data_IF_269245719483
#
_entry.id   IF_269245719483
#
_cell.length_a   1.000
_cell.length_b   1.000
_cell.length_c   1.000
_cell.angle_alpha   90.00
_cell.angle_beta   90.00
_cell.angle_gamma   90.00
#
_symmetry.space_group_name_H-M   'P 1'
#
loop_
_entity.id
_entity.type
_entity.pdbx_description
1 polymer ?
#
# COMPACT_ATOMS: atom_id res chain seq x y z
N UNK A 1 5.05 47.11 -3.28
CA UNK A 1 5.47 45.90 -4.34
C UNK A 1 5.94 44.74 -3.42
N UNK A 2 6.35 44.75 -2.01
CA UNK A 2 6.85 44.27 -1.35
C UNK A 2 5.62 43.46 -0.82
N UNK A 3 4.74 43.66 -0.32
CA UNK A 3 3.09 43.34 0.22
C UNK A 3 2.09 42.44 -0.71
N UNK A 4 2.14 43.28 -1.84
CA UNK A 4 1.12 42.46 -2.69
C UNK A 4 1.88 40.90 -2.89
N UNK A 5 3.26 40.62 -3.37
CA UNK A 5 3.82 39.72 -3.24
C UNK A 5 3.87 38.58 -2.41
N UNK A 6 4.10 39.07 -1.29
CA UNK A 6 3.85 38.24 0.37
C UNK A 6 2.78 38.00 0.38
N UNK A 7 1.46 39.19 0.08
CA UNK A 7 0.10 38.84 -0.32
C UNK A 7 -0.82 37.51 -0.82
N UNK A 8 0.09 37.63 -2.07
CA UNK A 8 -0.67 36.58 -3.10
C UNK A 8 0.06 35.27 -3.13
N UNK A 9 1.31 35.04 -2.04
CA UNK A 9 1.99 34.15 -1.72
C UNK A 9 1.35 33.21 -1.01
N UNK A 10 0.69 34.34 0.46
CA UNK A 10 -0.19 33.81 1.59
C UNK A 10 -1.29 33.58 1.04
N UNK A 11 -1.74 34.08 -0.52
CA UNK A 11 -3.50 34.15 -1.19
C UNK A 11 -3.02 32.20 -1.55
N UNK A 12 -2.21 32.26 -2.44
CA UNK A 12 -1.50 30.67 -2.95
C UNK A 12 -1.33 29.85 -2.23
N UNK A 13 -1.04 29.63 -0.94
CA UNK A 13 -1.08 29.46 0.36
C UNK A 13 -2.24 28.43 0.84
N UNK A 14 -3.56 29.70 0.73
CA UNK A 14 -4.80 29.71 0.76
C UNK A 14 -5.63 29.02 0.14
N UNK A 15 -5.43 29.16 -1.02
CA UNK A 15 -6.16 28.16 -2.38
C UNK A 15 -5.93 27.01 -2.08
N UNK A 16 -7.10 26.08 -2.03
CA UNK A 16 -6.77 24.55 -1.77
C UNK A 16 -6.19 24.21 -3.09
N UNK A 17 -5.17 23.39 -3.09
CA UNK A 17 -4.36 23.25 -3.77
C UNK A 17 -5.32 22.51 -5.26
N UNK A 18 -5.48 22.48 -6.27
CA UNK A 18 -5.71 21.32 -7.34
C UNK A 18 -5.55 20.04 -7.13
N UNK A 19 -6.16 18.96 -6.88
CA UNK A 19 -5.43 17.86 -6.15
C UNK A 19 -6.80 16.52 -5.92
N UNK A 20 -5.97 15.39 -5.86
CA UNK A 20 -6.92 14.08 -4.92
C UNK A 20 -6.61 14.62 -3.69
N UNK A 21 -7.66 14.68 -2.78
CA UNK A 21 -7.40 14.74 -1.44
C UNK A 21 -6.89 13.08 -0.86
N UNK A 22 -6.79 13.09 0.48
CA UNK A 22 -6.48 11.97 0.81
C UNK A 22 -7.88 11.01 0.66
N UNK A 23 -8.95 11.59 1.39
CA UNK A 23 -10.23 10.40 0.67
C UNK A 23 -10.26 10.16 -0.85
N UNK A 24 -10.39 10.69 -1.71
CA UNK A 24 -10.39 10.46 -2.99
C UNK A 24 -9.47 9.20 -3.33
N UNK A 25 -8.23 9.13 -2.77
CA UNK A 25 -6.92 8.56 -3.14
C UNK A 25 -7.70 7.38 -2.38
N UNK A 26 -7.95 7.15 -1.00
CA UNK A 26 -8.20 5.90 -0.17
C UNK A 26 -9.40 5.03 -0.64
N UNK A 27 -10.30 6.40 -1.59
CA UNK A 27 -11.37 5.63 -2.41
C UNK A 27 -10.82 4.81 -3.75
N UNK A 28 -9.75 5.25 -4.04
CA UNK A 28 -9.05 4.71 -5.44
C UNK A 28 -8.25 3.05 -5.18
N UNK A 29 -7.32 3.63 -4.11
CA UNK A 29 -7.08 2.72 -3.68
C UNK A 29 -7.58 1.32 -3.08
N UNK A 30 -9.20 1.72 -2.27
CA UNK A 30 -10.13 1.10 -1.68
C UNK A 30 -10.68 -0.16 -3.22
N UNK A 31 -11.19 0.62 -4.09
CA UNK A 31 -11.56 0.27 -5.30
C UNK A 31 -10.69 -0.94 -6.14
N UNK A 32 -9.34 -0.33 -6.43
CA UNK A 32 -8.33 -1.14 -6.92
C UNK A 32 -8.03 -2.71 -6.18
N UNK A 33 -8.23 -2.19 -4.85
CA UNK A 33 -7.89 -3.86 -4.31
C UNK A 33 -8.86 -4.55 -4.05
N UNK A 34 -10.20 -3.99 -4.00
CA UNK A 34 -11.19 -5.13 -4.24
C UNK A 34 -11.14 -5.61 -5.88
N UNK A 35 -10.43 -4.44 -6.47
CA UNK A 35 -10.72 -5.77 -7.95
C UNK A 35 -9.55 -6.65 -7.79
N UNK A 36 -8.46 -6.42 -7.55
CA UNK A 36 -7.64 -7.57 -6.85
C UNK A 36 -7.98 -8.56 -6.10
N UNK A 37 -8.89 -8.66 -5.28
CA UNK A 37 -9.69 -9.67 -4.04
C UNK A 37 -10.54 -10.44 -5.14
N UNK A 38 -11.08 -9.56 -5.62
CA UNK A 38 -12.55 -10.09 -6.96
C UNK A 38 -11.68 -10.80 -8.03
N UNK A 39 -10.56 -10.84 -8.51
CA UNK A 39 -10.02 -11.12 -9.27
C UNK A 39 -9.47 -12.63 -9.03
N UNK A 40 -9.30 -13.07 -7.81
CA UNK A 40 -8.82 -14.49 -7.17
C UNK A 40 -10.17 -15.08 -7.19
N UNK A 41 -11.34 -14.74 -7.15
CA UNK A 41 -12.56 -15.42 -6.33
C UNK A 41 -13.71 -15.33 -7.10
N UNK A 42 -14.68 -14.00 -6.98
CA UNK A 42 -15.59 -13.43 -8.03
C UNK A 42 -15.39 -13.60 -9.15
N UNK A 43 -14.43 -13.02 -10.19
CA UNK A 43 -14.58 -13.45 -11.30
C UNK A 43 -14.36 -14.68 -11.85
N UNK A 44 -13.09 -15.83 -11.47
CA UNK A 44 -13.41 -17.18 -11.67
C UNK A 44 -15.04 -17.76 -11.10
N UNK A 45 -15.87 -17.58 -9.95
CA UNK A 45 -17.21 -17.43 -9.77
C UNK A 45 -18.19 -17.32 -10.72
N UNK A 46 -17.96 -16.49 -11.41
CA UNK A 46 -19.05 -15.58 -12.44
C UNK A 46 -18.40 -16.21 -13.94
N UNK A 47 -17.21 -16.06 -14.15
CA UNK A 47 -16.72 -16.82 -15.81
C UNK A 47 -16.11 -17.86 -15.87
N UNK A 48 -16.38 -18.83 -14.92
CA UNK A 48 -15.57 -20.02 -14.65
C UNK A 48 -13.86 -20.08 -14.48
N UNK A 49 -13.53 -21.46 -14.27
CA UNK A 49 -12.25 -21.27 -14.16
C UNK A 49 -11.25 -20.95 -14.95
N UNK A 50 -10.31 -20.26 -14.16
CA UNK A 50 -9.18 -19.31 -14.98
C UNK A 50 -8.34 -20.48 -15.77
N UNK A 51 -8.45 -21.21 -16.78
CA UNK A 51 -7.45 -22.20 -17.26
C UNK A 51 -7.28 -21.99 -19.06
N UNK A 52 -6.34 -22.84 -19.28
CA UNK A 52 -6.40 -22.68 -20.96
C UNK A 52 -7.37 -22.74 -21.84
N UNK A 53 -8.08 -23.59 -21.21
CA UNK A 53 -9.87 -23.29 -21.94
C UNK A 53 -10.86 -22.09 -22.16
N UNK A 54 -10.37 -21.76 -20.96
CA UNK A 54 -11.34 -20.13 -20.57
C UNK A 54 -10.50 -19.04 -20.53
N UNK A 55 -9.65 -18.72 -21.69
CA UNK A 55 -9.16 -17.69 -22.03
C UNK A 55 -9.67 -16.35 -21.58
N UNK A 56 -10.75 -16.12 -21.37
CA UNK A 56 -11.41 -14.98 -21.06
C UNK A 56 -11.08 -14.92 -19.36
N UNK A 57 -11.90 -15.87 -18.86
CA UNK A 57 -11.97 -15.85 -17.16
C UNK A 57 -10.19 -15.32 -16.58
N UNK A 58 -9.91 -15.82 -17.29
CA UNK A 58 -8.03 -16.03 -16.91
C UNK A 58 -7.58 -14.78 -16.89
N UNK A 59 -7.66 -13.73 -18.40
CA UNK A 59 -7.68 -12.68 -19.12
C UNK A 59 -8.37 -11.65 -18.01
N UNK A 60 -9.71 -11.81 -17.66
CA UNK A 60 -10.21 -10.74 -16.87
C UNK A 60 -9.25 -11.15 -15.33
N UNK A 61 -9.11 -11.63 -14.97
CA UNK A 61 -8.91 -12.26 -13.45
C UNK A 61 -7.06 -11.23 -13.86
N UNK A 62 -6.17 -11.61 -14.26
CA UNK A 62 -5.28 -11.37 -14.82
C UNK A 62 -5.29 -10.08 -15.20
N UNK A 63 -5.67 -9.32 -15.78
CA UNK A 63 -5.85 -7.77 -15.63
C UNK A 63 -6.38 -7.07 -14.66
N UNK A 64 -7.13 -7.99 -13.64
CA UNK A 64 -7.81 -7.24 -12.69
C UNK A 64 -6.88 -7.39 -11.77
N UNK A 65 -6.13 -8.17 -11.61
CA UNK A 65 -5.13 -8.52 -10.52
C UNK A 65 -3.86 -7.25 -11.05
N UNK A 66 -3.45 -7.26 -11.91
CA UNK A 66 -2.47 -6.34 -12.56
C UNK A 66 -2.84 -4.86 -12.50
N UNK A 67 -4.22 -4.43 -12.68
CA UNK A 67 -4.91 -2.95 -12.02
C UNK A 67 -4.76 -3.15 -10.74
N UNK A 68 -4.84 -3.75 -10.02
CA UNK A 68 -4.86 -3.34 -8.33
C UNK A 68 -3.47 -3.37 -7.89
N UNK A 69 -2.42 -3.12 -8.57
CA UNK A 69 -1.00 -3.33 -8.05
C UNK A 69 -1.06 -1.37 -8.61
N UNK A 70 -1.42 -0.85 -9.16
CA UNK A 70 -1.93 0.67 -9.24
C UNK A 70 -2.40 1.09 -7.90
N UNK A 71 -2.88 0.52 -6.39
CA UNK A 71 -3.01 0.45 -5.09
C UNK A 71 -1.67 0.80 -4.63
N UNK A 72 -0.30 0.20 -4.92
CA UNK A 72 0.54 -0.67 -3.60
C UNK A 72 1.75 0.79 -3.52
N UNK A 73 1.81 1.71 -4.33
CA UNK A 73 2.29 3.26 -4.20
C UNK A 73 1.45 3.76 -3.33
N UNK A 74 0.01 3.96 -3.36
CA UNK A 74 -0.67 4.43 -2.60
C UNK A 74 -0.60 3.94 -1.06
N UNK A 75 -0.42 2.53 -1.03
CA UNK A 75 -1.12 2.50 0.57
C UNK A 75 0.45 2.60 0.96
N UNK A 76 1.75 2.68 0.42
CA UNK A 76 3.49 2.49 0.83
C UNK A 76 3.41 4.38 1.15
N UNK A 77 2.22 5.42 0.26
CA UNK A 77 2.99 6.30 1.03
C UNK A 77 1.45 6.39 1.80
N UNK A 78 0.31 5.92 2.20
CA UNK A 78 -0.16 5.94 3.60
C UNK A 78 0.84 5.65 4.55
N UNK A 79 1.37 4.88 4.56
CA UNK A 79 1.86 4.29 5.99
C UNK A 79 3.31 5.22 6.08
N UNK A 80 3.77 5.57 5.28
CA UNK A 80 4.93 6.49 5.51
C UNK A 80 4.05 7.70 5.68
N UNK A 81 2.96 8.60 5.57
CA UNK A 81 2.99 9.74 5.47
C UNK A 81 2.29 9.47 6.80
N UNK A 82 1.53 8.03 6.99
CA UNK A 82 1.02 8.36 8.65
C UNK A 82 2.09 8.33 9.33
N UNK A 83 3.03 7.50 8.78
CA UNK A 83 4.28 7.96 10.39
C UNK A 83 4.78 9.00 10.38
N UNK A 84 5.40 10.01 9.57
CA UNK A 84 5.00 10.80 9.99
C UNK A 84 4.60 12.14 10.56
N UNK A 85 3.52 12.04 10.52
CA UNK A 85 2.10 12.85 11.16
C UNK A 85 1.67 12.38 12.36
N UNK A 86 1.89 11.27 12.84
CA UNK A 86 1.39 10.32 14.01
C UNK A 86 1.82 10.82 15.11
N UNK A 87 1.01 11.09 15.92
CA UNK A 87 1.55 11.53 17.69
C UNK A 87 2.54 10.07 18.44
N UNK A 88 2.13 8.87 18.25
CA UNK A 88 2.35 7.71 18.73
C UNK A 88 2.63 6.56 17.43
N UNK A 89 3.48 6.51 17.15
CA UNK A 89 3.95 5.07 15.94
C UNK A 89 3.81 3.89 16.27
N UNK A 90 4.21 3.27 18.10
CA UNK A 90 3.97 2.30 18.43
C UNK A 90 2.48 2.24 18.29
N UNK A 91 1.44 2.72 18.74
CA UNK A 91 0.06 2.85 18.62
C UNK A 91 0.07 2.24 17.02
N UNK A 92 -0.04 2.63 16.08
CA UNK A 92 -0.35 3.15 14.77
C UNK A 92 0.50 1.54 14.37
N UNK A 93 1.55 1.23 14.71
CA UNK A 93 1.91 -0.19 14.58
C UNK A 93 1.24 -1.43 15.20
N UNK A 94 0.54 -1.21 16.24
CA UNK A 94 -0.32 -2.15 16.58
C UNK A 94 -1.82 -2.25 16.31
N UNK A 95 -1.87 -1.01 15.75
CA UNK A 95 -3.16 -1.36 14.73
C UNK A 95 -3.19 -2.16 13.72
N UNK A 96 -2.30 -2.01 12.87
CA UNK A 96 -1.51 -2.52 11.56
C UNK A 96 -1.57 -4.18 11.68
N UNK A 97 -0.71 -4.35 13.11
CA UNK A 97 -0.35 -5.35 13.81
C UNK A 97 -1.75 -6.10 13.97
N UNK A 98 -3.16 -5.33 14.20
CA UNK A 98 -4.56 -5.79 14.73
C UNK A 98 -5.18 -6.18 13.26
N UNK A 99 -4.90 -5.22 12.56
CA UNK A 99 -5.86 -5.64 11.06
C UNK A 99 -5.24 -6.40 10.49
N UNK A 100 -4.00 -6.57 10.11
CA UNK A 100 -3.40 -7.42 9.57
C UNK A 100 -3.90 -9.13 10.38
N UNK A 101 -3.85 -9.30 11.91
CA UNK A 101 -4.16 -10.78 12.56
C UNK A 101 -5.47 -10.80 11.90
N UNK A 102 -6.59 -10.27 11.97
CA UNK A 102 -7.83 -10.01 11.66
C UNK A 102 -7.96 -10.76 10.17
N UNK A 103 -7.17 -10.02 9.41
CA UNK A 103 -7.19 -9.95 7.96
C UNK A 103 -6.73 -11.31 7.11
N UNK A 104 -5.93 -11.84 8.49
CA UNK A 104 -5.57 -13.53 8.02
C UNK A 104 -6.81 -14.14 7.64
N UNK A 105 -7.43 -14.39 8.45
CA UNK A 105 -8.60 -15.82 8.26
C UNK A 105 -9.29 -15.13 7.42
N UNK A 106 -10.09 -14.04 6.65
CA UNK A 106 -10.72 -13.84 5.62
C UNK A 106 -9.79 -13.69 4.39
N UNK A 107 -8.74 -13.76 4.67
CA UNK A 107 -7.33 -13.78 3.09
C UNK A 107 -7.11 -15.26 2.86
N UNK A 108 -7.12 -15.88 3.67
CA UNK A 108 -6.57 -17.82 3.88
C UNK A 108 -8.07 -18.08 3.49
N UNK A 109 -8.84 -17.74 3.53
CA UNK A 109 -10.21 -18.46 2.68
C UNK A 109 -10.10 -17.96 1.31
N UNK A 110 -10.17 -16.69 0.77
CA UNK A 110 -10.00 -16.17 -0.01
C UNK A 110 -8.63 -16.54 -0.64
N UNK A 111 -7.57 -17.18 -0.72
CA UNK A 111 -6.42 -17.44 -1.72
C UNK A 111 -6.50 -18.72 -1.22
N UNK A 112 -6.62 -19.59 -0.55
CA UNK A 112 -6.18 -21.03 -0.10
C UNK A 112 -7.62 -21.97 -0.21
N UNK A 113 -8.49 -21.35 0.11
CA UNK A 113 -10.06 -21.86 0.54
C UNK A 113 -10.33 -22.45 2.24
N UNK A 114 -9.06 -22.07 2.68
CA UNK A 114 -8.70 -23.05 4.29
C UNK A 114 -9.17 -21.92 5.13
N UNK A 115 -9.82 -21.85 6.00
CA UNK A 115 -9.71 -20.51 7.23
C UNK A 115 -8.14 -20.31 7.62
N UNK A 116 -7.08 -21.42 7.62
CA UNK A 116 -6.19 -21.20 8.23
C UNK A 116 -4.89 -22.05 7.31
N UNK A 117 -4.03 -20.98 6.86
CA UNK A 117 -3.01 -21.25 5.70
C UNK A 117 -1.58 -20.73 6.08
N UNK A 118 -0.64 -21.52 6.27
CA UNK A 118 0.43 -20.54 6.36
C UNK A 118 1.40 -20.68 5.11
N UNK A 119 0.33 -20.60 3.67
CA UNK A 119 1.33 -20.09 2.23
C UNK A 119 1.57 -19.31 1.85
N UNK A 120 1.09 -18.15 2.24
CA UNK A 120 1.28 -16.56 2.13
C UNK A 120 0.23 -15.82 3.49
N UNK A 121 1.18 -14.65 3.31
CA UNK A 121 0.29 -13.45 4.24
C UNK A 121 -0.42 -13.05 3.59
N UNK A 122 -1.58 -12.17 4.34
CA UNK A 122 -1.76 -11.09 3.44
C UNK A 122 -1.22 -9.73 3.86
N UNK A 123 -1.39 -8.88 2.56
CA UNK A 123 -0.85 -7.50 2.59
C UNK A 123 -0.29 -6.48 4.05
N UNK A 124 -1.17 -6.45 4.45
CA UNK A 124 -0.91 -5.53 5.83
C UNK A 124 0.08 -6.06 6.38
N UNK A 125 0.06 -7.12 6.32
CA UNK A 125 2.01 -7.68 6.56
C UNK A 125 3.21 -6.78 6.42
N UNK A 126 3.05 -6.51 4.66
CA UNK A 126 3.72 -5.91 4.24
C UNK A 126 3.72 -4.23 4.77
N UNK A 127 3.07 -3.18 4.79
CA UNK A 127 2.32 -2.36 5.61
C UNK A 127 3.14 -2.24 7.03
N UNK A 128 2.86 -3.13 7.35
CA UNK A 128 3.49 -3.22 8.85
C UNK A 128 5.17 -3.35 9.23
N UNK A 129 5.51 -4.22 8.28
CA UNK A 129 7.03 -4.23 8.62
C UNK A 129 7.87 -3.05 7.73
N UNK A 130 7.04 -2.31 6.62
CA UNK A 130 7.11 -1.36 5.96
C UNK A 130 7.22 -0.28 7.35
N UNK A 131 6.26 -0.23 7.91
CA UNK A 131 6.60 1.13 8.99
C UNK A 131 7.43 0.73 10.15
N UNK A 132 7.70 -1.03 10.17
CA UNK A 132 8.99 -0.89 11.48
C UNK A 132 10.30 -1.18 10.94
N UNK A 133 10.31 -1.31 9.74
CA UNK A 133 11.67 -0.70 8.84
C UNK A 133 12.09 0.73 9.29
N UNK A 134 11.42 1.83 8.54
CA UNK A 134 11.48 3.12 8.81
C UNK A 134 11.83 3.74 10.38
N UNK A 135 10.91 3.08 11.05
CA UNK A 135 11.13 3.20 12.66
C UNK A 135 11.88 2.64 13.41
N UNK A 136 12.97 1.64 12.27
CA UNK A 136 14.17 1.48 13.03
C UNK A 136 15.04 2.27 12.71
N UNK A 137 15.09 2.50 11.12
CA UNK A 137 16.12 3.41 10.33
C UNK A 137 15.92 4.65 10.89
N UNK A 138 14.77 5.04 12.20
CA UNK A 138 14.58 6.61 12.56
C UNK A 138 15.62 6.40 13.53
N UNK A 139 15.47 5.32 14.51
CA UNK A 139 16.17 4.81 15.56
C UNK A 139 17.90 4.58 15.30
N UNK A 140 17.95 4.56 14.32
CA UNK A 140 19.37 4.37 13.92
C UNK A 140 20.22 5.54 13.99
N UNK A 141 19.76 6.39 13.67
CA UNK A 141 20.07 7.95 13.09
C UNK A 141 20.94 8.17 14.75
N UNK A 142 21.08 7.78 15.56
CA UNK A 142 21.71 7.81 17.19
C UNK A 142 23.68 7.39 16.94
N UNK A 143 23.68 6.51 16.00
CA UNK A 143 25.06 6.18 15.55
C UNK A 143 25.94 6.99 15.04
N UNK A 144 26.97 6.30 14.96
CA UNK A 144 27.66 7.11 13.77
C UNK A 144 27.80 6.90 12.49
N UNK A 145 27.79 7.40 11.68
CA UNK A 145 27.72 7.49 10.05
C UNK A 145 27.33 6.12 9.67
N UNK A 146 28.74 5.56 9.70
CA UNK A 146 29.59 4.38 9.28
C UNK A 146 28.21 3.01 9.57
N UNK A 147 28.30 2.95 11.30
CA UNK A 147 27.32 2.21 11.74
C UNK A 147 25.91 2.29 11.31
N UNK A 148 25.15 3.60 11.29
CA UNK A 148 24.00 3.68 10.59
C UNK A 148 23.98 3.42 9.23
N UNK A 149 24.50 3.27 8.27
CA UNK A 149 24.93 2.82 7.12
C UNK A 149 24.77 1.44 7.10
N UNK A 150 25.90 0.58 7.64
CA UNK A 150 25.69 -0.86 7.97
C UNK A 150 24.29 -0.94 8.42
N UNK A 151 24.17 -0.75 9.74
CA UNK A 151 22.63 -1.19 10.51
C UNK A 151 21.38 -0.97 9.15
N UNK A 152 21.58 0.44 8.63
CA UNK A 152 20.23 0.62 7.61
C UNK A 152 20.22 -0.45 6.82
N UNK A 153 21.23 -1.12 6.06
CA UNK A 153 21.28 -1.89 4.80
C UNK A 153 20.71 -3.46 5.43
N UNK A 154 21.40 -3.31 6.80
CA UNK A 154 20.64 -4.80 7.36
C UNK A 154 19.43 -4.63 7.84
N UNK A 155 18.42 -3.77 8.08
CA UNK A 155 17.27 -3.46 8.34
C UNK A 155 16.34 -4.19 7.43
N UNK A 156 17.09 -2.77 6.34
CA UNK A 156 16.06 -3.33 4.86
C UNK A 156 16.31 -4.61 4.13
N UNK A 157 17.17 -5.19 4.19
CA UNK A 157 17.75 -6.75 3.84
C UNK A 157 16.49 -7.54 4.55
N UNK A 158 16.50 -7.38 5.86
CA UNK A 158 15.92 -7.81 6.41
C UNK A 158 14.31 -8.07 6.88
N UNK A 159 14.03 -6.61 6.29
CA UNK A 159 12.48 -6.20 6.23
C UNK A 159 12.02 -6.84 4.56
N UNK A 160 12.89 -6.66 3.72
CA UNK A 160 12.31 -7.66 2.41
C UNK A 160 12.76 -9.09 2.65
N UNK A 161 13.55 -9.23 3.15
CA UNK A 161 13.83 -10.78 3.26
C UNK A 161 12.09 -11.67 3.97
N UNK A 162 12.45 -10.69 5.30
CA UNK A 162 10.93 -10.94 5.94
C UNK A 162 9.98 -11.09 4.92
N UNK A 163 9.42 -9.93 4.18
CA UNK A 163 8.26 -10.30 3.36
C UNK A 163 8.15 -11.17 1.87
N UNK A 164 9.52 -11.48 1.52
CA UNK A 164 9.90 -12.51 0.49
C UNK A 164 9.54 -13.47 1.06
N UNK A 165 10.16 -14.46 2.17
CA UNK A 165 10.09 -15.28 2.63
C UNK A 165 8.88 -15.73 2.85
N UNK A 166 7.83 -15.10 3.48
CA UNK A 166 6.47 -15.53 4.14
C UNK A 166 5.18 -14.93 2.84
N UNK A 167 5.85 -14.64 2.32
CA UNK A 167 5.04 -14.79 0.79
C UNK A 167 3.92 -13.27 1.24
N UNK A 168 4.63 -12.44 1.43
CA UNK A 168 3.64 -11.28 2.01
C UNK A 168 2.60 -10.39 1.10
N UNK A 169 1.53 -10.74 0.97
CA UNK A 169 0.59 -10.57 0.08
C UNK A 169 0.42 -11.02 -1.33
N UNK A 170 1.60 -12.16 -1.18
CA UNK A 170 0.81 -13.58 -2.59
C UNK A 170 0.20 -14.01 -3.27
N UNK A 171 -0.29 -13.80 -3.92
CA UNK A 171 -1.95 -14.13 -4.62
C UNK A 171 -1.33 -15.13 -5.72
N UNK A 172 -0.47 -15.71 -5.86
CA UNK A 172 0.13 -17.01 -6.56
C UNK A 172 0.66 -16.26 -8.07
N UNK A 173 1.16 -14.53 -8.55
CA UNK A 173 1.44 -14.14 -9.51
C UNK A 173 3.27 -13.77 -9.59
N UNK A 174 3.68 -13.25 -10.46
CA UNK A 174 5.25 -12.93 -10.70
C UNK A 174 5.73 -11.67 -9.56
N UNK A 175 4.51 -10.95 -8.83
CA UNK A 175 5.17 -9.92 -7.89
C UNK A 175 5.06 -10.31 -6.31
N UNK A 176 6.00 -10.23 -5.62
CA UNK A 176 5.81 -9.96 -4.31
C UNK A 176 5.30 -8.21 -4.12
N UNK A 177 3.94 -8.18 -3.05
CA UNK A 177 3.50 -7.21 -2.96
C UNK A 177 3.82 -6.35 -1.64
N UNK A 178 4.38 -7.29 -0.58
CA UNK A 178 5.04 -6.74 0.50
C UNK A 178 6.36 -6.01 0.42
N UNK A 179 7.16 -6.88 -0.90
CA UNK A 179 8.76 -6.42 -0.82
C UNK A 179 8.60 -5.05 -1.72
N UNK A 180 7.53 -4.94 -2.58
CA UNK A 180 6.96 -3.45 -3.18
C UNK A 180 6.31 -3.11 -1.89
N UNK A 181 5.85 -2.95 -1.50
CA UNK A 181 5.52 -1.78 -0.22
C UNK A 181 6.53 -1.45 0.34
N UNK A 182 7.38 -2.86 1.21
CA UNK A 182 8.79 -1.94 1.44
C UNK A 182 9.04 -0.98 0.62
N UNK A 183 9.62 -1.29 -0.12
CA UNK A 183 10.58 -0.67 -1.46
C UNK A 183 10.07 1.25 -1.67
N UNK A 184 8.58 0.73 -1.83
CA UNK A 184 8.10 1.77 -2.34
C UNK A 184 8.03 2.91 -0.56
N UNK A 185 7.99 2.44 0.54
CA UNK A 185 8.00 3.10 1.79
C UNK A 185 9.48 3.95 1.71
N UNK A 186 10.26 2.95 1.35
CA UNK A 186 11.67 3.71 1.65
C UNK A 186 12.11 4.42 0.83
N UNK A 187 11.62 4.10 -0.82
CA UNK A 187 11.79 5.77 -1.81
C UNK A 187 10.89 6.84 -1.23
N UNK A 188 10.32 6.42 -0.59
CA UNK A 188 9.11 8.39 0.47
C UNK A 188 9.85 8.64 1.50
N UNK A 189 10.32 7.65 2.43
CA UNK A 189 11.08 8.15 3.45
C UNK A 189 13.29 8.75 3.17
N UNK A 190 13.63 7.91 1.70
CA UNK A 190 14.88 8.68 1.79
C UNK A 190 14.79 9.97 0.85
N UNK A 191 13.84 9.98 0.23
CA UNK A 191 13.20 11.28 -0.97
C UNK A 191 12.80 12.57 -0.11
N UNK A 192 12.17 12.23 0.84
CA UNK A 192 11.53 12.95 1.90
C UNK A 192 11.87 14.66 1.56
N UNK A 193 11.37 15.40 1.70
CA UNK A 193 11.58 16.91 1.10
C UNK A 193 12.33 17.33 -0.61
N UNK A 194 12.05 16.02 -1.09
CA UNK A 194 12.89 16.22 -2.49
C UNK A 194 11.63 15.75 -3.50
N UNK A 195 10.18 15.80 -3.51
CA UNK A 195 9.14 15.58 -4.00
C UNK A 195 9.49 15.10 -5.86
N UNK A 196 9.70 15.80 -6.20
CA UNK A 196 10.38 15.49 -7.91
C UNK A 196 11.50 14.23 -8.16
N UNK A 197 12.49 13.86 -7.07
CA UNK A 197 12.85 13.10 -6.81
C UNK A 197 11.86 11.68 -6.56
N UNK A 198 11.83 12.55 -5.44
CA UNK A 198 10.58 10.99 -5.03
C UNK A 198 9.93 10.35 -5.92
N UNK A 199 9.14 11.19 -6.54
CA UNK A 199 7.91 11.02 -7.46
C UNK A 199 9.01 10.34 -8.94
N UNK A 200 10.22 10.78 -9.22
CA UNK A 200 10.54 9.72 -10.50
C UNK A 200 11.07 8.74 -10.19
N UNK A 201 11.68 8.78 -9.20
CA UNK A 201 12.56 7.30 -8.44
C UNK A 201 11.25 6.61 -8.36
N UNK A 202 10.12 6.83 -7.59
CA UNK A 202 8.95 6.25 -7.38
C UNK A 202 8.56 5.22 -8.77
N UNK A 203 8.45 6.65 -9.94
CA UNK A 203 7.74 6.46 -11.30
C UNK A 203 8.59 5.19 -11.97
N UNK A 204 9.63 5.64 -12.04
CA UNK A 204 10.65 4.30 -12.21
C UNK A 204 10.48 3.20 -12.08
N UNK A 205 10.84 2.58 -10.58
CA UNK A 205 10.85 1.68 -9.96
C UNK A 205 9.49 1.10 -10.28
N UNK A 206 8.38 1.79 -10.21
CA UNK A 206 7.04 1.36 -10.49
C UNK A 206 7.12 0.45 -11.85
N UNK A 207 7.93 1.31 -13.22
CA UNK A 207 7.38 1.12 -14.00
C UNK A 207 8.46 -0.65 -14.59
N UNK A 208 10.08 -0.70 -14.02
CA UNK A 208 10.27 -2.11 -13.82
C UNK A 208 9.31 -3.02 -13.06
N UNK A 209 8.47 -2.63 -12.54
CA UNK A 209 7.81 -3.73 -11.61
C UNK A 209 6.23 -3.82 -12.55
N UNK A 210 5.82 -4.43 -13.77
CA UNK A 210 5.03 -4.50 -14.56
C UNK A 210 4.18 -2.72 -15.09
N UNK A 211 4.84 -2.19 -14.66
CA UNK A 211 3.79 -0.74 -15.30
C UNK A 211 3.09 -0.06 -14.42
N UNK A 212 2.51 -0.91 -14.53
CA UNK A 212 0.65 -0.68 -13.12
C UNK A 212 1.13 0.06 -12.05
N UNK A 213 2.16 -0.30 -11.14
CA UNK A 213 2.81 0.73 -10.55
C UNK A 213 3.23 2.15 -10.58
N UNK A 214 4.09 2.37 -11.68
CA UNK A 214 3.58 3.55 -11.90
C UNK A 214 2.83 4.21 -12.13
N UNK A 215 1.65 4.07 -12.53
CA UNK A 215 0.35 4.43 -12.71
C UNK A 215 -0.32 4.92 -11.54
N UNK A 216 0.16 3.55 -10.52
CA UNK A 216 -0.13 4.64 -9.03
C UNK A 216 0.27 5.71 -8.33
N UNK A 217 1.97 5.83 -9.02
CA UNK A 217 2.76 6.51 -8.56
C UNK A 217 1.82 8.28 -9.21
N UNK A 218 1.98 7.87 -10.71
CA UNK A 218 1.49 9.10 -11.69
C UNK A 218 -0.17 9.92 -10.90
N UNK A 219 -1.13 8.60 -10.33
CA UNK A 219 -2.08 9.07 -9.84
C UNK A 219 -1.99 9.43 -8.28
N UNK A 220 -1.02 9.26 -7.40
CA UNK A 220 -0.38 9.96 -6.28
C UNK A 220 0.28 11.65 -6.40
N UNK A 221 1.10 11.67 -7.76
CA UNK A 221 1.25 12.81 -7.81
C UNK A 221 0.63 13.87 -7.73
N UNK A 222 -0.46 13.57 -7.89
CA UNK A 222 -2.06 14.42 -8.24
C UNK A 222 -2.88 14.74 -7.22
N UNK A 223 -2.02 14.29 -5.94
CA UNK A 223 -2.25 14.51 -4.65
C UNK A 223 -2.37 16.21 -4.17
N UNK A 224 -3.56 16.46 -3.43
CA UNK A 224 -3.51 17.55 -2.41
C UNK A 224 -3.43 17.06 -1.40
N UNK A 225 -2.52 17.42 -0.90
CA UNK A 225 -2.19 17.31 0.92
C UNK A 225 -3.61 17.82 1.91
N UNK A 226 -4.70 17.70 1.42
CA UNK A 226 -6.28 18.07 1.76
C UNK A 226 -6.91 16.68 2.39
N UNK A 227 -7.01 16.37 3.79
CA UNK A 227 -7.54 15.47 4.50
C UNK A 227 -9.42 14.72 3.53
N UNK A 228 -9.51 15.78 3.22
CA UNK A 228 -11.03 15.60 2.77
C UNK A 228 -12.37 14.97 3.83
N UNK A 229 -12.14 14.51 4.46
CA UNK A 229 -13.14 13.92 5.27
C UNK A 229 -12.63 14.76 6.58
N UNK A 230 -13.87 15.13 7.00
CA UNK A 230 -13.82 16.06 8.23
C UNK A 230 -13.85 15.38 9.95
N UNK A 231 -14.48 14.01 10.12
CA UNK A 231 -14.91 13.46 10.87
C UNK A 231 -13.94 12.69 11.36
N UNK A 232 -13.46 12.34 13.10
CA UNK A 232 -12.59 11.87 13.62
C UNK A 232 -12.67 10.22 13.63
N UNK A 233 -14.20 9.62 13.51
CA UNK A 233 -14.67 8.31 13.18
C UNK A 233 -14.18 7.34 11.45
N UNK A 234 -14.15 8.52 10.70
CA UNK A 234 -13.78 8.37 9.18
C UNK A 234 -12.99 7.16 9.13
N UNK A 235 -11.27 7.42 9.94
CA UNK A 235 -10.07 6.45 10.24
C UNK A 235 -10.85 5.05 10.50
N UNK A 236 -11.39 4.78 11.24
CA UNK A 236 -11.71 3.17 11.65
C UNK A 236 -12.40 2.63 10.43
N UNK A 237 -13.24 3.51 9.84
CA UNK A 237 -13.90 3.03 8.01
C UNK A 237 -12.45 2.73 7.77
N UNK A 238 -11.48 3.19 7.19
CA UNK A 238 -10.48 2.66 6.91
C UNK A 238 -10.02 1.79 7.00
N UNK A 239 -9.42 1.33 8.18
CA UNK A 239 -9.19 -0.03 8.88
C UNK A 239 -10.17 -0.92 8.12
N UNK A 240 -11.52 -1.12 8.14
CA UNK A 240 -12.82 -1.91 8.60
C UNK A 240 -12.70 -2.28 6.87
N UNK A 241 -12.71 -1.35 5.91
CA UNK A 241 -12.90 -1.31 4.38
C UNK A 241 -11.93 -2.97 3.92
N UNK A 242 -10.75 -2.75 4.16
CA UNK A 242 -9.96 -4.35 3.87
C UNK A 242 -10.24 -5.83 4.11
N UNK A 243 -10.59 -5.59 5.30
CA UNK A 243 -11.45 -6.90 5.93
C UNK A 243 -12.69 -7.11 5.28
N UNK A 244 -13.84 -6.09 5.22
CA UNK A 244 -14.49 -5.84 4.35
C UNK A 244 -14.85 -7.03 3.46
N UNK A 245 -13.71 -6.00 2.79
CA UNK A 245 -13.53 -6.44 0.91
C UNK A 245 -13.25 -8.07 0.83
N UNK A 246 -12.17 -8.49 1.60
CA UNK A 246 -11.78 -9.75 2.09
C UNK A 246 -13.22 -10.90 2.44
N UNK A 247 -14.09 -10.04 3.27
CA UNK A 247 -14.99 -11.15 3.49
C UNK A 247 -16.10 -11.29 2.31
N UNK A 248 -16.33 -9.72 1.46
CA UNK A 248 -17.45 -10.34 0.50
C UNK A 248 -16.62 -10.81 -0.54
N UNK A 249 -15.29 -10.93 -0.75
CA UNK A 249 -14.88 -11.90 -1.66
C UNK A 249 -14.04 -13.31 -1.13
N UNK A 250 -14.46 -13.40 0.11
CA UNK A 250 -14.10 -14.42 0.72
C UNK A 250 -15.13 -15.90 0.04
N UNK A 251 -14.51 -16.90 -0.46
CA UNK A 251 -15.39 -18.33 -1.14
C UNK A 251 -16.94 -18.02 -0.86
N UNK A 252 -17.67 -17.79 -2.07
CA UNK A 252 -19.22 -18.44 -1.99
C UNK A 252 -19.26 -20.12 -1.90
N UNK A 253 -17.75 -20.70 -1.73
CA UNK A 253 -18.11 -22.16 -2.02
C UNK A 253 -17.69 -22.97 -0.44
N UNK A 254 -17.69 -22.12 0.49
CA UNK A 254 -17.11 -22.94 1.73
C UNK A 254 -18.48 -22.20 2.54
N UNK A 255 -19.74 -22.41 2.13
CA UNK A 255 -21.12 -22.63 2.65
C UNK A 255 -22.11 -23.75 1.61
#
# INVERSE_FOLDING_TARGET
MANEYEFSVREKKRRPRKGLSRFKLKVIAAVLLFLGAASTTLFPYWLGTPDANNMTSLTVSVLSEIASWVAVPMYAWFVYSGYQYTHNAVLYGVRLLVLALVCEVPYDLMVSGHAISMGAQNPVWGLLISLIVIGLLDLLRAYSRSMQIILSVIVVLVGLAWSWLFRVGDTGLVINIGVMSVLFTLIFYFFDGRENTMMLTAGFFGAMMMIAPAVGVAILHYRNDETGARHSWTKWVWYAVYPVILLVCAPLHAL
#
